data_IF_241006080526
#
_entry.id   IF_241006080526
#
_cell.length_a   1.000
_cell.length_b   1.000
_cell.length_c   1.000
_cell.angle_alpha   90.00
_cell.angle_beta   90.00
_cell.angle_gamma   90.00
#
_symmetry.space_group_name_H-M   'P 1'
#
loop_
_entity.id
_entity.type
_entity.pdbx_description
1 polymer ?
#
# COMPACT_ATOMS: atom_id res chain seq x y z
N UNK A 1 -20.78 -13.21 20.56
CA UNK A 1 -19.99 -11.40 19.99
C UNK A 1 -18.92 -11.82 21.17
N UNK A 2 -18.17 -12.22 22.24
CA UNK A 2 -17.13 -12.17 22.90
C UNK A 2 -15.68 -12.69 22.15
N UNK A 3 -15.67 -13.82 21.44
CA UNK A 3 -14.76 -14.06 21.19
C UNK A 3 -13.27 -13.49 20.77
N UNK A 4 -13.64 -12.25 20.64
CA UNK A 4 -12.37 -11.09 19.60
C UNK A 4 -11.77 -10.22 20.54
N UNK A 5 -12.52 -10.36 21.87
CA UNK A 5 -12.34 -8.99 22.71
C UNK A 5 -11.35 -8.89 23.44
N UNK A 6 -9.84 -10.04 23.37
CA UNK A 6 -8.63 -10.32 24.12
C UNK A 6 -7.41 -10.82 23.18
N UNK A 7 -7.81 -10.58 22.08
CA UNK A 7 -6.47 -10.87 21.04
C UNK A 7 -6.76 -10.19 19.98
N UNK A 8 -5.84 -9.43 19.52
CA UNK A 8 -5.55 -8.99 17.74
C UNK A 8 -5.13 -10.56 16.69
N UNK A 9 -6.57 -10.26 16.19
CA UNK A 9 -6.57 -11.16 15.00
C UNK A 9 -6.03 -10.63 13.47
N UNK A 10 -4.57 -11.49 13.08
CA UNK A 10 -3.43 -11.15 12.21
C UNK A 10 -3.43 -12.03 11.12
N UNK A 11 -4.01 -12.12 10.18
CA UNK A 11 -3.88 -13.08 8.57
C UNK A 11 -2.99 -11.74 7.58
N UNK A 12 -2.21 -12.67 7.24
CA UNK A 12 -1.29 -12.04 6.12
C UNK A 12 -0.49 -13.53 5.38
N UNK A 13 -0.07 -12.93 4.00
CA UNK A 13 0.42 -14.01 3.27
C UNK A 13 2.47 -14.01 3.30
N UNK A 14 2.99 -12.81 4.03
CA UNK A 14 4.22 -12.03 3.92
C UNK A 14 4.91 -12.40 4.79
N UNK A 15 4.43 -13.89 5.38
CA UNK A 15 5.57 -14.16 6.66
C UNK A 15 6.87 -14.75 6.16
N UNK A 16 6.24 -15.53 4.67
CA UNK A 16 7.16 -15.82 4.47
C UNK A 16 8.28 -15.22 2.94
N UNK A 17 9.18 -14.44 3.60
CA UNK A 17 9.94 -13.82 2.13
C UNK A 17 10.49 -14.53 1.09
N UNK A 18 11.09 -14.27 -0.02
CA UNK A 18 11.26 -14.68 -1.72
C UNK A 18 10.15 -15.63 -2.13
N UNK A 19 9.06 -15.68 -1.69
CA UNK A 19 8.02 -16.39 -2.47
C UNK A 19 7.23 -15.29 -3.73
N UNK A 20 6.96 -16.39 -4.88
CA UNK A 20 6.51 -15.04 -5.77
C UNK A 20 5.02 -15.42 -4.96
N UNK A 21 4.29 -14.21 -5.31
CA UNK A 21 2.93 -14.18 -5.16
C UNK A 21 1.66 -15.06 -4.95
N UNK A 22 1.72 -16.15 -6.12
CA UNK A 22 1.47 -16.88 -6.12
C UNK A 22 1.20 -18.13 -5.40
N UNK A 23 2.44 -18.40 -4.80
CA UNK A 23 2.73 -19.15 -3.93
C UNK A 23 3.03 -18.96 -2.40
N UNK A 24 2.41 -17.88 -2.33
CA UNK A 24 1.93 -17.06 -1.10
C UNK A 24 1.07 -17.47 -0.14
N UNK A 25 1.00 -17.90 0.99
CA UNK A 25 -0.44 -18.73 1.63
C UNK A 25 -0.74 -17.64 2.85
N UNK A 26 -1.90 -16.93 2.31
CA UNK A 26 -2.53 -16.26 3.29
C UNK A 26 -3.03 -17.42 4.35
N UNK A 27 -2.73 -16.73 5.48
CA UNK A 27 -2.63 -17.79 6.93
C UNK A 27 -3.04 -17.00 8.23
N UNK A 28 -3.37 -16.84 9.35
CA UNK A 28 -3.17 -16.48 10.37
C UNK A 28 -2.04 -16.17 11.49
N UNK A 29 -1.46 -15.42 11.63
CA UNK A 29 -0.26 -15.02 11.92
C UNK A 29 -0.38 -15.17 13.62
N UNK A 30 0.57 -15.83 14.38
CA UNK A 30 0.56 -16.29 15.66
C UNK A 30 1.20 -15.56 16.79
N UNK A 31 3.09 -15.35 15.67
CA UNK A 31 3.98 -14.91 16.46
C UNK A 31 4.01 -13.66 15.71
N UNK A 32 4.35 -12.59 16.78
CA UNK A 32 4.08 -11.16 16.06
C UNK A 32 5.55 -10.66 16.65
N UNK A 33 6.62 -11.26 17.52
CA UNK A 33 7.68 -11.18 17.25
C UNK A 33 8.27 -11.65 15.99
N UNK A 34 7.80 -12.75 15.58
CA UNK A 34 8.34 -13.26 14.19
C UNK A 34 8.01 -12.80 13.11
N UNK A 35 6.69 -11.71 13.34
CA UNK A 35 6.38 -10.89 12.34
C UNK A 35 6.96 -9.79 12.29
N UNK A 36 7.38 -8.92 13.37
CA UNK A 36 8.18 -7.94 13.56
C UNK A 36 9.70 -7.77 12.80
N UNK A 37 10.04 -9.07 12.87
CA UNK A 37 11.60 -9.06 12.23
C UNK A 37 11.16 -9.23 10.85
N UNK A 38 10.31 -10.14 9.88
CA UNK A 38 10.28 -9.87 8.97
C UNK A 38 9.74 -8.61 8.17
N UNK A 39 9.41 -8.14 8.76
CA UNK A 39 8.73 -6.63 8.69
C UNK A 39 9.93 -5.49 8.92
N UNK A 40 10.80 -6.56 9.61
CA UNK A 40 12.11 -5.46 9.53
C UNK A 40 13.27 -5.60 8.14
N UNK A 41 13.40 -7.06 7.54
CA UNK A 41 13.40 -7.44 6.71
C UNK A 41 13.00 -6.77 5.21
N UNK A 42 12.29 -6.62 5.41
CA UNK A 42 11.56 -5.90 3.95
C UNK A 42 11.39 -4.60 3.83
N UNK A 43 11.77 -3.68 5.34
CA UNK A 43 11.90 -2.40 5.35
C UNK A 43 13.10 -2.24 4.99
N UNK A 44 14.31 -3.41 5.09
CA UNK A 44 15.96 -3.02 4.19
C UNK A 44 16.14 -2.92 3.33
N UNK A 45 14.76 -3.97 2.50
CA UNK A 45 14.57 -4.52 1.01
C UNK A 45 14.23 -3.07 0.74
N UNK A 46 12.96 -2.62 0.78
CA UNK A 46 12.17 -1.14 0.78
C UNK A 46 13.98 -0.43 0.41
N UNK A 47 14.72 0.16 1.74
CA UNK A 47 15.37 0.82 1.66
C UNK A 47 16.72 1.06 0.67
N UNK A 48 16.75 0.10 0.09
CA UNK A 48 18.06 -0.55 -0.88
C UNK A 48 17.03 -0.47 -2.40
N UNK A 49 16.37 -0.47 -2.67
CA UNK A 49 15.57 -0.32 -3.79
C UNK A 49 15.00 1.16 -3.86
N UNK A 50 14.67 2.07 -2.73
CA UNK A 50 14.50 2.95 -2.99
C UNK A 50 14.87 4.13 -2.47
N UNK A 51 15.27 6.02 -3.10
CA UNK A 51 15.98 7.01 -3.19
C UNK A 51 15.56 7.33 -2.04
N UNK A 52 14.06 7.25 -1.63
CA UNK A 52 13.11 8.08 -0.21
C UNK A 52 13.03 7.19 0.20
N UNK A 53 13.79 6.30 1.09
CA UNK A 53 13.54 5.23 1.47
C UNK A 53 12.75 5.56 3.16
N UNK A 54 12.08 4.53 3.55
CA UNK A 54 11.21 4.83 4.90
C UNK A 54 11.55 4.85 6.27
N UNK A 55 11.54 5.15 7.01
CA UNK A 55 11.88 4.86 8.73
C UNK A 55 10.88 4.94 9.26
N UNK A 56 10.34 3.50 9.26
CA UNK A 56 9.12 2.99 10.21
C UNK A 56 9.51 2.31 11.36
N UNK A 57 8.94 2.34 12.45
CA UNK A 57 8.66 2.29 13.79
C UNK A 57 7.41 0.91 13.47
N UNK A 58 7.68 -0.63 13.80
CA UNK A 58 7.00 -1.37 14.04
C UNK A 58 6.09 -1.98 15.63
N UNK A 59 5.25 -1.14 15.71
CA UNK A 59 4.21 -0.80 16.99
C UNK A 59 3.47 -1.77 16.40
N UNK A 60 2.11 -2.22 17.38
CA UNK A 60 1.12 -3.02 17.58
C UNK A 60 0.30 -2.23 16.48
N UNK A 61 -0.47 -0.96 16.53
CA UNK A 61 -1.41 -0.70 15.61
C UNK A 61 -0.58 -0.05 14.25
N UNK A 62 0.69 0.22 14.14
CA UNK A 62 1.36 -0.01 12.92
C UNK A 62 1.31 -0.90 12.07
N UNK A 63 1.46 -2.89 12.56
CA UNK A 63 1.45 -3.62 12.55
C UNK A 63 0.28 -3.85 11.80
N UNK A 64 -0.92 -3.77 12.82
CA UNK A 64 -2.32 -3.65 12.46
C UNK A 64 -2.77 -3.28 11.03
N UNK A 65 -1.93 -2.53 10.88
CA UNK A 65 -2.51 -1.66 9.62
C UNK A 65 -2.20 -1.67 8.54
N UNK A 66 -0.70 -2.26 8.56
CA UNK A 66 0.13 -3.01 7.14
C UNK A 66 -0.48 -4.29 6.64
N UNK A 67 -0.89 -4.66 8.32
CA UNK A 67 -2.19 -6.34 7.54
C UNK A 67 -3.30 -6.11 6.84
N UNK A 68 -3.58 -5.08 7.47
CA UNK A 68 -5.53 -4.50 6.75
C UNK A 68 -5.07 -3.85 5.28
N UNK A 69 -4.15 -3.12 5.23
CA UNK A 69 -3.63 -2.56 3.69
C UNK A 69 -3.15 -4.14 2.97
N UNK A 70 -2.36 -4.99 3.33
CA UNK A 70 -2.11 -5.77 2.36
C UNK A 70 -2.91 -6.66 2.19
N UNK A 71 -3.91 -6.82 2.79
CA UNK A 71 -5.09 -7.68 3.10
C UNK A 71 -6.45 -7.00 1.65
N UNK A 72 -6.28 -6.03 1.90
CA UNK A 72 -7.08 -5.11 1.06
C UNK A 72 -6.11 -5.60 -0.31
N UNK A 73 -4.81 -5.12 -0.74
CA UNK A 73 -4.27 -5.11 -1.97
C UNK A 73 -4.34 -6.40 -2.45
N UNK A 74 -4.43 -7.37 -1.64
CA UNK A 74 -4.60 -8.69 -1.93
C UNK A 74 -5.93 -9.41 -3.21
N UNK A 75 -6.78 -8.30 -2.43
CA UNK A 75 -8.39 -8.74 -3.45
C UNK A 75 -8.23 -7.72 -4.94
N UNK A 76 -9.10 -8.77 -6.21
CA UNK A 76 -8.89 -7.66 -7.00
C UNK A 76 -9.47 -6.42 -7.30
N UNK A 77 -9.61 -5.72 -7.52
CA UNK A 77 -9.90 -4.71 -7.36
C UNK A 77 -9.58 -3.78 -6.20
N UNK A 78 -9.22 -4.45 -5.33
CA UNK A 78 -8.80 -3.75 -4.02
C UNK A 78 -9.01 -2.05 -3.53
N UNK A 79 -9.73 -1.90 -3.08
CA UNK A 79 -9.60 -0.02 -2.55
C UNK A 79 -9.36 0.36 -0.96
N UNK A 80 -8.77 1.43 -0.38
CA UNK A 80 -8.96 1.79 0.66
C UNK A 80 -9.00 2.75 0.56
N UNK A 81 -10.43 3.36 2.00
CA UNK A 81 -10.13 4.76 2.22
C UNK A 81 -9.05 5.09 3.49
N UNK A 82 -8.16 5.37 3.41
CA UNK A 82 -7.23 5.78 4.99
C UNK A 82 -7.67 6.93 5.51
N UNK A 83 -8.73 7.12 6.54
CA UNK A 83 -9.16 7.88 7.18
C UNK A 83 -8.09 8.47 8.60
N UNK A 84 -7.49 9.62 8.48
CA UNK A 84 -6.94 10.08 10.09
C UNK A 84 -6.41 10.85 9.74
N UNK A 85 -5.45 11.14 11.09
CA UNK A 85 -4.36 12.81 11.01
C UNK A 85 -3.56 12.84 10.27
N UNK A 86 -2.95 14.29 9.98
CA UNK A 86 -1.64 14.60 8.87
C UNK A 86 -0.71 14.00 9.97
N UNK A 87 0.36 13.24 9.20
CA UNK A 87 1.85 12.64 9.97
C UNK A 87 1.54 11.51 10.91
N UNK A 88 0.42 10.87 10.86
CA UNK A 88 0.00 9.09 11.30
C UNK A 88 0.57 8.23 10.43
N UNK A 89 1.30 8.35 9.49
CA UNK A 89 2.01 7.28 8.15
C UNK A 89 1.49 6.46 7.48
N UNK A 90 0.22 7.12 6.89
CA UNK A 90 -0.86 6.24 6.13
C UNK A 90 -0.32 6.07 4.97
N UNK A 91 0.16 7.35 4.52
CA UNK A 91 0.94 7.15 3.28
C UNK A 91 1.98 6.21 3.03
N UNK A 92 3.28 6.30 4.25
CA UNK A 92 4.09 5.48 4.36
C UNK A 92 4.20 4.19 4.52
N UNK A 93 3.22 3.16 5.34
CA UNK A 93 2.46 2.62 5.69
C UNK A 93 2.16 1.69 4.36
N UNK A 94 1.25 2.44 3.64
CA UNK A 94 0.45 1.85 2.19
C UNK A 94 2.05 1.52 1.26
N UNK A 95 2.46 2.53 1.46
CA UNK A 95 3.70 2.32 0.43
C UNK A 95 4.47 0.96 0.56
N UNK A 96 5.09 1.23 1.87
CA UNK A 96 5.44 -0.34 2.31
C UNK A 96 4.21 -1.60 2.33
N UNK A 97 3.61 -1.26 2.48
CA UNK A 97 2.56 -2.65 2.30
C UNK A 97 2.25 -3.16 0.61
N UNK A 98 2.28 -2.29 -0.09
CA UNK A 98 2.69 -2.46 -1.52
C UNK A 98 3.72 -3.08 -1.98
N UNK A 99 4.86 -2.61 -1.75
CA UNK A 99 6.30 -3.10 -1.84
C UNK A 99 6.37 -4.59 -1.18
N UNK A 100 5.84 -4.79 0.06
CA UNK A 100 6.01 -6.17 0.40
C UNK A 100 4.81 -7.28 -0.37
N UNK A 101 3.66 -6.63 -1.31
CA UNK A 101 3.14 -7.16 -1.99
C UNK A 101 3.22 -7.18 -3.50
N UNK A 102 4.62 -6.43 -3.60
CA UNK A 102 5.52 -6.57 -5.28
C UNK A 102 4.87 -5.76 -6.07
N UNK A 103 3.98 -4.17 -5.52
CA UNK A 103 3.29 -3.64 -6.07
C UNK A 103 4.34 -2.66 -6.38
N UNK A 104 4.06 -1.78 -7.44
CA UNK A 104 4.70 -0.40 -7.73
C UNK A 104 3.85 0.40 -7.53
N UNK A 105 4.19 1.21 -6.39
CA UNK A 105 3.51 2.72 -6.27
C UNK A 105 3.40 4.38 -7.07
N UNK A 106 2.00 3.95 -7.82
CA UNK A 106 2.05 5.47 -8.88
C UNK A 106 1.82 6.49 -8.04
N UNK A 107 2.26 7.13 -7.59
CA UNK A 107 1.41 8.83 -7.29
C UNK A 107 1.99 10.15 -8.69
N UNK A 108 0.47 10.71 -8.05
CA UNK A 108 0.61 12.11 -9.57
C UNK A 108 1.45 13.03 -8.21
N UNK A 109 2.36 13.53 -9.58
CA UNK A 109 3.38 14.64 -8.79
C UNK A 109 2.72 16.21 -9.19
N UNK A 110 2.36 16.78 -8.68
CA UNK A 110 1.91 18.05 -8.52
C UNK A 110 2.74 19.17 -9.15
N UNK A 111 3.04 19.43 -10.86
CA UNK A 111 3.53 20.72 -10.92
C UNK A 111 2.98 21.95 -10.81
N UNK A 112 3.79 23.47 -10.81
CA UNK A 112 3.09 24.74 -11.45
C UNK A 112 1.95 24.74 -12.79
N UNK A 113 1.11 24.51 -12.38
CA UNK A 113 0.11 24.55 -13.43
C UNK A 113 -0.40 23.49 -14.11
N UNK A 114 -0.62 22.31 -13.08
CA UNK A 114 -1.32 20.81 -13.14
C UNK A 114 -3.04 21.10 -13.16
N UNK A 115 -3.35 20.30 -14.03
CA UNK A 115 -4.27 20.24 -14.15
C UNK A 115 -4.92 19.07 -14.75
N UNK A 116 -6.69 19.35 -15.61
CA UNK A 116 -7.03 17.79 -16.02
C UNK A 116 -6.55 17.33 -17.07
N UNK A 117 -5.63 17.98 -17.57
CA UNK A 117 -4.82 17.03 -19.10
C UNK A 117 -3.58 16.80 -18.39
N UNK A 118 -3.23 16.99 -17.44
CA UNK A 118 -1.75 16.87 -16.92
C UNK A 118 -2.24 15.09 -16.19
N UNK A 119 -3.25 15.21 -15.62
CA UNK A 119 -3.79 14.42 -14.69
C UNK A 119 -4.37 12.87 -15.29
N UNK A 120 -4.88 13.14 -16.84
CA UNK A 120 -5.48 12.61 -17.87
C UNK A 120 -4.16 11.76 -18.39
N UNK A 121 -3.18 12.28 -18.56
CA UNK A 121 -1.80 11.84 -19.22
C UNK A 121 -0.75 11.12 -18.14
N UNK A 122 -1.45 11.48 -16.30
CA UNK A 122 -0.87 10.73 -15.71
C UNK A 122 -1.45 8.90 -14.81
N UNK A 123 -2.91 9.50 -15.67
CA UNK A 123 -3.73 8.17 -15.45
C UNK A 123 -3.36 7.13 -16.85
N UNK A 124 -2.97 7.67 -17.92
CA UNK A 124 -2.77 6.77 -19.20
C UNK A 124 -1.76 6.13 -19.12
N UNK A 125 -0.44 6.90 -18.45
CA UNK A 125 0.92 6.33 -17.93
C UNK A 125 0.84 4.94 -16.92
N UNK A 126 -0.80 5.11 -15.66
CA UNK A 126 -0.98 3.95 -14.77
C UNK A 126 -1.57 2.99 -15.47
N UNK A 127 -2.53 3.20 -16.32
CA UNK A 127 -3.06 2.31 -17.47
C UNK A 127 -2.24 1.40 -17.97
N UNK A 128 -1.34 2.23 -18.50
CA UNK A 128 -0.35 1.59 -19.57
C UNK A 128 0.27 0.54 -18.81
N UNK A 129 1.16 0.80 -17.63
CA UNK A 129 2.15 0.37 -16.48
C UNK A 129 0.90 -1.21 -16.34
N UNK A 130 -0.35 -0.75 -15.81
CA UNK A 130 -1.11 -1.91 -15.16
C UNK A 130 -1.55 -2.36 -16.26
N UNK A 131 -2.42 -2.16 -17.35
CA UNK A 131 -2.58 -3.00 -18.30
C UNK A 131 -2.23 -3.60 -19.42
N UNK A 132 -1.26 -2.41 -20.21
CA UNK A 132 -0.26 -3.21 -21.24
C UNK A 132 0.95 -3.46 -20.57
N UNK A 133 1.91 -3.13 -19.73
CA UNK A 133 2.58 -3.97 -19.03
C UNK A 133 2.41 -5.56 -18.14
N UNK A 134 1.01 -5.50 -17.88
CA UNK A 134 0.78 -6.55 -16.84
C UNK A 134 1.43 -6.24 -15.52
N UNK A 135 2.03 -5.23 -15.14
CA UNK A 135 2.55 -4.83 -13.76
C UNK A 135 1.29 -4.84 -12.45
N UNK A 136 1.75 -5.70 -11.23
CA UNK A 136 0.81 -4.83 -10.11
C UNK A 136 1.09 -3.68 -10.04
N UNK A 137 -0.02 -2.72 -9.77
CA UNK A 137 -0.03 -1.37 -9.19
C UNK A 137 -0.96 -0.90 -8.34
N UNK A 138 -0.28 0.02 -7.41
CA UNK A 138 -1.01 0.68 -6.07
C UNK A 138 -0.89 2.42 -6.62
N UNK A 139 -2.33 2.71 -6.67
CA UNK A 139 -2.45 4.51 -6.93
C UNK A 139 -2.77 4.93 -5.80
N UNK A 140 -1.67 5.43 -5.18
CA UNK A 140 -2.03 6.77 -4.27
C UNK A 140 -2.38 7.30 -4.23
N UNK A 141 -3.47 7.69 -3.69
CA UNK A 141 -3.89 9.25 -4.15
C UNK A 141 -4.04 9.91 -2.74
N UNK A 142 -3.65 11.51 -2.33
CA UNK A 142 -4.23 12.16 -1.26
C UNK A 142 -4.99 12.75 -1.82
N UNK A 143 -5.93 14.04 -0.42
CA UNK A 143 -6.53 14.70 -0.76
C UNK A 143 -5.93 16.22 -1.48
N UNK A 144 -4.08 15.96 -0.75
CA UNK A 144 -3.45 17.65 -1.06
C UNK A 144 -2.94 17.44 -2.65
N UNK A 145 -3.44 16.06 -3.51
CA UNK A 145 -3.63 15.69 -5.09
C UNK A 145 -4.63 16.18 -5.38
N UNK A 146 -5.71 16.44 -5.14
CA UNK A 146 -6.85 16.87 -5.70
C UNK A 146 -6.88 18.52 -6.02
N UNK A 147 -6.55 19.03 -7.33
CA UNK A 147 -5.90 19.90 -7.05
C UNK A 147 -8.10 20.51 -8.08
N UNK A 148 -8.62 19.55 -8.47
CA UNK A 148 -10.18 20.26 -8.92
C UNK A 148 -11.04 18.89 -9.61
N UNK A 149 -12.44 18.99 -9.11
CA UNK A 149 -13.23 17.92 -8.63
C UNK A 149 -13.51 17.25 -9.23
N UNK A 150 -13.18 17.60 -11.02
CA UNK A 150 -12.69 16.43 -12.33
C UNK A 150 -12.19 15.56 -11.78
N UNK A 151 -11.16 15.56 -11.22
CA UNK A 151 -9.91 14.58 -10.71
C UNK A 151 -11.21 13.25 -10.23
N UNK A 152 -11.78 13.24 -9.53
CA UNK A 152 -12.22 12.45 -8.80
C UNK A 152 -13.61 11.38 -10.08
N UNK A 153 -13.91 12.71 -10.74
CA UNK A 153 -14.99 12.04 -11.81
C UNK A 153 -14.52 11.08 -12.43
N UNK A 154 -13.19 11.40 -12.68
CA UNK A 154 -12.20 10.79 -13.81
C UNK A 154 -11.78 9.81 -13.07
N UNK A 155 -11.43 9.46 -11.74
CA UNK A 155 -11.26 7.67 -11.03
C UNK A 155 -12.35 7.26 -10.86
N UNK A 156 -13.43 7.80 -10.88
CA UNK A 156 -15.08 6.97 -10.34
C UNK A 156 -15.41 6.28 -11.94
N UNK A 157 -15.16 6.84 -12.94
CA UNK A 157 -15.29 6.07 -14.13
C UNK A 157 -14.63 5.27 -14.74
#
# INVERSE_FOLDING_TARGET
>A
EDLFVGRTILFGDFIKMGLEPEDRRYEEILDTSKLSAVLQEYLEDYNVCHTGGLNLVFFADAIEHITRVSRILRQPRGNAMLVGVGGSGKSSLTRFAAHMGGFETFRVELTRGYGPNEFREDLKKLYYTAGVEGKPVVFLFSDTQIVKECFLEDINN
#
